data_IF_117425672699
#
_entry.id   IF_117425672699
#
_cell.length_a   1.000
_cell.length_b   1.000
_cell.length_c   1.000
_cell.angle_alpha   90.00
_cell.angle_beta   90.00
_cell.angle_gamma   90.00
#
_symmetry.space_group_name_H-M   'P 1'
#
loop_
_entity.id
_entity.type
_entity.pdbx_description
1 polymer ?
#
# COMPACT_ATOMS: atom_id res chain seq x y z
N UNK A 1 31.11 1.49 -11.86
CA UNK A 1 30.68 0.09 -11.93
C UNK A 1 29.92 -0.19 -9.98
N UNK A 2 31.03 0.84 -9.27
CA UNK A 2 30.87 0.38 -7.75
C UNK A 2 29.65 0.99 -7.25
N UNK A 3 29.01 2.29 -7.65
CA UNK A 3 27.87 2.98 -7.38
C UNK A 3 26.59 2.07 -7.57
N UNK A 4 26.72 0.92 -8.32
CA UNK A 4 25.85 -0.33 -8.38
C UNK A 4 25.24 -1.25 -6.74
N UNK A 5 26.62 -1.50 -6.09
CA UNK A 5 26.68 -2.27 -4.98
C UNK A 5 26.57 -1.47 -3.68
N UNK A 6 26.48 -0.08 -3.91
CA UNK A 6 25.99 1.09 -2.70
C UNK A 6 24.30 1.26 -2.79
N UNK A 7 23.31 1.14 -3.87
CA UNK A 7 22.33 0.90 -4.13
C UNK A 7 21.86 -0.21 -4.00
N UNK A 8 22.47 -1.39 -4.03
CA UNK A 8 22.32 -2.54 -3.46
C UNK A 8 21.99 -2.79 -1.83
N UNK A 9 22.72 -2.34 -2.00
CA UNK A 9 23.06 -2.23 0.45
C UNK A 9 21.82 -1.67 0.92
N UNK A 10 21.70 -0.26 0.46
CA UNK A 10 20.15 0.34 0.21
C UNK A 10 19.31 -0.52 0.26
N UNK A 11 19.01 -1.18 -0.55
CA UNK A 11 17.94 -1.93 -1.40
C UNK A 11 17.72 -2.86 -0.06
N UNK A 12 18.38 -3.62 0.71
CA UNK A 12 17.82 -4.70 1.33
C UNK A 12 17.45 -4.04 2.71
N UNK A 13 17.67 -2.72 3.56
CA UNK A 13 17.24 -2.79 4.44
C UNK A 13 15.45 -2.25 3.92
N UNK A 14 15.46 -1.08 2.84
CA UNK A 14 14.07 -1.27 2.59
C UNK A 14 12.92 -1.92 2.15
N UNK A 15 13.59 -2.85 1.04
CA UNK A 15 13.01 -3.94 0.82
C UNK A 15 12.76 -4.91 2.01
N UNK A 16 13.46 -5.05 3.40
CA UNK A 16 13.13 -6.21 4.18
C UNK A 16 11.53 -5.09 4.71
N UNK A 17 12.11 -4.30 5.07
CA UNK A 17 10.63 -3.43 6.11
C UNK A 17 9.46 -3.27 4.88
N UNK A 18 9.69 -3.12 3.60
CA UNK A 18 8.59 -3.16 3.10
C UNK A 18 7.84 -4.79 2.69
N UNK A 19 8.79 -5.46 2.94
CA UNK A 19 7.96 -7.11 3.30
C UNK A 19 7.42 -7.18 4.47
N UNK A 20 8.22 -6.60 5.55
CA UNK A 20 7.55 -6.67 6.91
C UNK A 20 6.59 -5.72 6.81
N UNK A 21 5.98 -4.45 6.47
CA UNK A 21 4.89 -4.16 6.28
C UNK A 21 3.83 -4.61 5.78
N UNK A 22 3.98 -5.55 4.76
CA UNK A 22 3.10 -6.53 4.05
C UNK A 22 2.44 -7.67 5.05
N UNK A 23 3.63 -8.02 5.31
CA UNK A 23 3.22 -9.32 6.40
C UNK A 23 2.40 -8.53 7.25
N UNK A 24 2.89 -7.59 8.17
CA UNK A 24 2.33 -6.92 9.49
C UNK A 24 0.60 -6.68 9.17
N UNK A 25 0.56 -6.35 8.25
CA UNK A 25 -1.25 -5.95 7.47
C UNK A 25 -1.67 -6.95 7.38
N UNK A 26 -0.88 -8.25 6.75
CA UNK A 26 -1.69 -9.65 6.47
C UNK A 26 -1.96 -9.87 7.73
N UNK A 27 -1.74 -9.96 9.20
CA UNK A 27 -1.35 -10.49 10.12
C UNK A 27 -2.14 -9.36 10.82
N UNK A 28 -2.77 -8.23 10.63
CA UNK A 28 -3.70 -7.76 11.70
C UNK A 28 -5.06 -7.81 10.63
N UNK A 29 -5.10 -7.64 9.51
CA UNK A 29 -6.34 -8.01 8.31
C UNK A 29 -6.79 -9.31 9.26
N UNK A 30 -6.21 -10.47 8.71
CA UNK A 30 -6.39 -12.13 9.45
C UNK A 30 -7.15 -12.02 11.32
N UNK A 31 -6.16 -11.23 11.54
CA UNK A 31 -6.67 -11.23 13.00
C UNK A 31 -8.20 -10.67 13.14
N UNK A 32 -7.98 -9.33 12.65
CA UNK A 32 -9.32 -8.53 12.63
C UNK A 32 -10.68 -9.63 12.11
N UNK A 33 -10.58 -10.27 10.76
CA UNK A 33 -11.16 -11.55 10.31
C UNK A 33 -11.60 -12.59 11.03
N UNK A 34 -10.66 -12.96 12.09
CA UNK A 34 -10.98 -14.29 13.24
C UNK A 34 -12.21 -13.84 14.16
N UNK A 35 -11.75 -12.83 14.16
CA UNK A 35 -12.49 -12.16 15.81
C UNK A 35 -13.77 -11.30 15.28
N UNK A 36 -14.28 -11.44 13.76
CA UNK A 36 -15.37 -10.68 13.54
C UNK A 36 -15.40 -9.47 13.32
N UNK A 37 -14.43 -8.64 13.74
CA UNK A 37 -14.35 -6.91 13.30
C UNK A 37 -14.47 -6.61 11.88
N UNK A 38 -13.66 -7.52 11.12
CA UNK A 38 -13.44 -7.00 9.70
C UNK A 38 -14.63 -8.56 8.96
N UNK A 39 -15.53 -8.10 7.93
CA UNK A 39 -16.30 -9.09 7.10
C UNK A 39 -16.06 -9.77 6.25
N UNK A 40 -15.00 -9.50 6.05
CA UNK A 40 -14.01 -9.84 4.82
C UNK A 40 -12.34 -9.93 4.77
N UNK A 41 -11.97 -11.68 4.49
CA UNK A 41 -10.60 -11.75 4.66
C UNK A 41 -9.68 -10.41 3.65
N UNK A 42 -8.78 -9.49 4.04
CA UNK A 42 -8.09 -8.66 3.37
C UNK A 42 -6.45 -9.64 3.80
N UNK A 43 -5.98 -9.35 1.79
CA UNK A 43 -4.73 -9.37 1.62
C UNK A 43 -4.00 -8.24 0.55
N UNK A 44 -2.70 -7.86 1.61
CA UNK A 44 -1.90 -6.63 1.04
C UNK A 44 -0.64 -7.62 0.16
N UNK A 45 -0.80 -7.14 -1.37
CA UNK A 45 0.70 -7.40 -2.09
C UNK A 45 1.59 -6.48 -2.73
N UNK A 46 2.23 -6.59 -3.11
CA UNK A 46 3.25 -5.38 -3.69
C UNK A 46 3.15 -5.81 -5.05
N UNK A 47 2.28 -4.67 -6.13
CA UNK A 47 1.89 -4.53 -7.22
C UNK A 47 3.15 -3.43 -8.44
N UNK A 48 2.68 -3.79 -9.27
CA UNK A 48 3.42 -2.73 -10.06
C UNK A 48 3.28 -1.00 -9.80
N UNK A 49 2.41 -0.80 -9.63
CA UNK A 49 1.49 0.36 -9.41
C UNK A 49 1.18 0.98 -10.11
N UNK A 50 0.87 2.21 -10.23
CA UNK A 50 0.32 3.27 -11.49
C UNK A 50 1.42 4.32 -12.11
N UNK A 51 1.78 4.46 -12.78
CA UNK A 51 3.29 5.03 -13.31
C UNK A 51 3.13 6.56 -13.07
N UNK A 52 1.90 6.99 -13.20
CA UNK A 52 1.47 8.19 -12.95
C UNK A 52 1.49 8.82 -11.57
N UNK A 53 1.55 8.67 -10.84
CA UNK A 53 1.24 8.50 -9.21
C UNK A 53 2.65 8.59 -8.67
N UNK A 54 3.80 8.27 -9.26
CA UNK A 54 5.16 8.00 -9.29
C UNK A 54 5.58 9.19 -8.68
N UNK A 55 6.42 9.50 -8.05
CA UNK A 55 7.36 10.57 -6.67
C UNK A 55 8.72 9.98 -6.88
N UNK A 56 9.68 11.05 -5.99
CA UNK A 56 10.89 10.80 -6.48
C UNK A 56 11.74 9.67 -5.21
N UNK A 57 11.06 8.83 -4.13
CA UNK A 57 11.22 7.55 -4.06
C UNK A 57 10.69 6.92 -4.54
N UNK A 58 9.76 6.30 -5.73
CA UNK A 58 9.00 5.01 -6.12
C UNK A 58 10.21 4.45 -6.63
N UNK A 59 9.81 3.27 -5.95
CA UNK A 59 10.31 1.92 -6.70
C UNK A 59 9.99 1.54 -8.49
N UNK A 60 11.50 1.89 -9.12
CA UNK A 60 11.18 0.83 -10.59
C UNK A 60 10.28 0.30 -10.73
N UNK A 61 10.34 -0.81 -9.94
CA UNK A 61 9.49 -2.39 -10.07
C UNK A 61 8.78 -2.26 -8.44
N UNK A 62 7.53 -2.35 -8.49
CA UNK A 62 6.82 -2.75 -7.41
C UNK A 62 6.20 -1.25 -6.73
N UNK A 63 5.79 -0.52 -7.24
CA UNK A 63 5.14 0.83 -6.52
C UNK A 63 4.00 0.98 -5.83
N UNK A 64 2.95 -0.48 -6.26
CA UNK A 64 1.60 -0.75 -5.55
C UNK A 64 1.85 -0.86 -4.33
N UNK A 65 0.93 -1.14 -3.63
CA UNK A 65 0.78 -1.26 -2.37
C UNK A 65 -1.06 -1.93 -2.77
N UNK A 66 -1.22 -3.13 -2.94
CA UNK A 66 -2.40 -3.61 -2.97
C UNK A 66 -3.42 -4.69 -1.91
N UNK A 67 -4.62 -3.75 -1.87
CA UNK A 67 -5.47 -4.98 -1.24
C UNK A 67 -6.18 -5.42 -1.79
N UNK A 68 -6.56 -6.67 -1.36
CA UNK A 68 -7.17 -7.70 -2.19
C UNK A 68 -8.85 -8.06 -0.72
N UNK A 69 -9.75 -8.41 -1.54
CA UNK A 69 -10.46 -9.40 -0.62
C UNK A 69 -10.08 -10.87 -0.97
N UNK A 70 -9.84 -11.53 -0.12
CA UNK A 70 -10.01 -13.31 -0.32
C UNK A 70 -10.67 -14.07 -0.47
N UNK A 71 -11.75 -13.60 0.48
CA UNK A 71 -12.94 -14.45 0.81
C UNK A 71 -13.78 -13.85 1.60
N UNK A 72 -15.53 -14.69 0.90
CA UNK A 72 -16.46 -13.65 1.53
C UNK A 72 -17.10 -13.09 0.31
N UNK A 73 -17.78 -12.39 0.40
CA UNK A 73 -18.54 -11.47 -0.86
C UNK A 73 -17.34 -11.12 -1.46
N UNK A 74 -17.97 -10.01 -2.75
CA UNK A 74 -17.63 -9.06 -3.46
C UNK A 74 -17.78 -7.92 -2.60
N UNK A 75 -16.16 -7.24 -2.39
CA UNK A 75 -16.77 -5.52 -2.16
C UNK A 75 -17.54 -5.14 -3.21
N UNK A 76 -18.40 -3.59 -2.52
CA UNK A 76 -19.17 -2.93 -3.27
C UNK A 76 -17.99 -1.89 -3.24
N UNK A 77 -18.26 -0.85 -4.44
CA UNK A 77 -17.05 0.39 -4.66
C UNK A 77 -16.93 0.94 -2.86
N UNK A 78 -17.93 1.53 -2.29
CA UNK A 78 -18.32 2.35 -1.62
C UNK A 78 -17.12 1.16 -0.19
N UNK A 79 -17.16 0.00 0.06
CA UNK A 79 -16.00 -0.48 0.97
C UNK A 79 -14.73 -0.17 0.71
N UNK A 80 -14.81 -0.27 -0.61
CA UNK A 80 -13.37 -0.12 -0.68
C UNK A 80 -12.62 0.98 -1.06
N UNK A 81 -13.39 2.15 -1.21
CA UNK A 81 -13.01 3.38 -0.55
C UNK A 81 -12.88 4.08 0.93
N UNK A 82 -13.79 3.05 1.48
CA UNK A 82 -13.61 3.12 2.91
C UNK A 82 -12.53 2.20 3.30
N UNK A 83 -12.07 1.40 2.92
CA UNK A 83 -10.90 0.43 3.04
C UNK A 83 -9.90 0.89 2.86
N UNK A 84 -9.68 2.40 1.98
CA UNK A 84 -9.09 2.79 1.07
C UNK A 84 -8.39 4.17 2.14
N UNK A 85 -9.61 5.11 2.30
CA UNK A 85 -9.35 5.18 3.37
C UNK A 85 -8.64 5.57 4.98
N UNK A 86 -9.16 4.27 5.47
CA UNK A 86 -8.61 3.84 6.95
C UNK A 86 -6.55 3.89 6.75
N UNK A 87 -6.24 3.53 5.35
CA UNK A 87 -4.53 3.81 5.33
C UNK A 87 -4.68 5.05 5.22
N UNK A 88 -5.30 5.88 4.06
CA UNK A 88 -4.64 7.41 3.53
C UNK A 88 -4.94 8.48 4.72
N UNK A 89 -5.74 7.61 5.70
CA UNK A 89 -6.18 8.82 6.65
C UNK A 89 -5.30 8.56 7.91
N UNK A 90 -4.57 7.41 7.62
CA UNK A 90 -3.40 7.58 8.98
C UNK A 90 -1.91 7.74 8.10
N UNK A 91 -1.96 9.55 8.56
CA UNK A 91 -0.49 10.16 7.76
C UNK A 91 0.84 9.56 8.37
N UNK A 92 1.06 8.95 9.90
CA UNK A 92 2.18 8.31 9.88
C UNK A 92 2.62 6.83 8.86
N UNK A 93 1.52 5.77 8.98
CA UNK A 93 1.16 5.30 7.29
C UNK A 93 1.88 5.27 6.23
N UNK A 94 1.01 6.50 5.81
CA UNK A 94 0.85 7.33 4.95
C UNK A 94 2.37 7.43 4.42
N UNK A 95 3.08 8.30 4.92
CA UNK A 95 4.46 8.96 4.89
C UNK A 95 5.37 8.05 4.91
N UNK A 96 5.04 7.18 5.50
CA UNK A 96 5.97 6.18 5.71
C UNK A 96 6.37 4.59 4.97
N UNK A 97 4.87 4.87 4.10
CA UNK A 97 4.95 3.76 3.05
C UNK A 97 5.38 4.74 1.22
N UNK A 98 5.62 5.90 1.71
CA UNK A 98 6.20 6.99 0.33
C UNK A 98 7.35 6.74 0.64
N UNK A 99 8.08 6.83 2.00
CA UNK A 99 9.47 6.71 2.13
C UNK A 99 9.98 5.31 1.85
N UNK A 100 9.20 4.14 2.01
CA UNK A 100 9.94 3.06 1.48
C UNK A 100 10.23 2.65 -0.13
N UNK A 101 8.71 3.83 -0.60
CA UNK A 101 8.85 3.81 -1.89
C UNK A 101 7.82 3.43 -2.68
N UNK A 102 6.32 3.23 -2.05
CA UNK A 102 5.13 2.94 -2.67
C UNK A 102 4.73 4.51 -3.28
N UNK A 103 3.94 3.68 -4.43
CA UNK A 103 3.29 5.33 -4.77
C UNK A 103 2.00 4.93 -5.16
N UNK A 104 1.56 4.11 -5.07
CA UNK A 104 -0.05 3.59 -5.44
C UNK A 104 -0.76 2.72 -4.18
N UNK A 105 -1.64 3.14 -3.86
CA UNK A 105 -2.41 2.51 -3.03
C UNK A 105 -3.54 2.11 -3.71
N UNK A 106 -3.77 0.23 -3.60
CA UNK A 106 -5.10 -0.41 -4.95
C UNK A 106 -5.89 -0.35 -4.01
N UNK A 107 -6.94 -0.78 -4.18
CA UNK A 107 -8.11 -2.22 -3.50
C UNK A 107 -9.01 -2.13 -4.52
N UNK A 108 -8.97 -3.75 -4.62
CA UNK A 108 -9.45 -4.25 -5.42
C UNK A 108 -10.65 -5.66 -5.13
N UNK A 109 -11.57 -5.81 -5.61
CA UNK A 109 -12.52 -6.99 -5.48
C UNK A 109 -11.73 -8.22 -5.45
N UNK A 110 -12.31 -9.39 -5.36
CA UNK A 110 -12.03 -10.94 -5.61
C UNK A 110 -12.12 -10.90 -6.73
N UNK A 111 -12.92 -10.86 -7.25
CA UNK A 111 -13.32 -11.30 -8.43
C UNK A 111 -13.22 -9.87 -9.92
N UNK A 112 -12.38 -9.74 -10.92
CA UNK A 112 -12.45 -8.80 -12.01
C UNK A 112 -11.36 -7.75 -12.04
N UNK A 113 -11.35 -6.92 -13.01
CA UNK A 113 -10.18 -5.91 -12.79
C UNK A 113 -10.36 -4.56 -12.46
N UNK A 114 -11.62 -4.20 -11.70
CA UNK A 114 -11.82 -3.72 -10.80
C UNK A 114 -11.50 -3.83 -9.39
N UNK A 115 -11.02 -2.48 -9.57
CA UNK A 115 -10.12 -2.05 -7.75
C UNK A 115 -10.63 0.26 -8.05
N UNK A 116 -10.25 0.69 -7.45
CA UNK A 116 -9.82 1.66 -6.93
C UNK A 116 -8.49 2.36 -6.43
N UNK A 117 -7.84 3.09 -6.64
CA UNK A 117 -6.19 3.53 -6.49
C UNK A 117 -6.33 5.07 -6.29
N UNK A 118 -5.18 5.12 -5.29
CA UNK A 118 -5.12 6.62 -5.01
C UNK A 118 -3.21 6.98 -5.12
N UNK A 119 -2.97 8.22 -5.74
CA UNK A 119 -1.82 8.44 -5.68
C UNK A 119 -1.05 8.74 -3.87
N UNK A 120 -0.45 8.09 -3.35
CA UNK A 120 -0.18 8.25 -2.03
C UNK A 120 0.51 9.82 -1.75
N UNK A 121 1.03 9.55 -2.73
CA UNK A 121 1.65 11.69 -2.57
C UNK A 121 0.65 12.77 -2.26
N UNK A 122 -0.32 12.55 -2.68
CA UNK A 122 -1.75 13.68 -2.19
C UNK A 122 -2.04 13.62 -0.77
N UNK A 123 -1.68 12.55 -0.24
CA UNK A 123 -2.58 12.00 1.12
C UNK A 123 -1.63 11.96 2.06
N UNK A 124 -0.25 12.25 1.68
CA UNK A 124 0.56 12.39 2.69
C UNK A 124 1.05 13.73 3.82
N UNK A 125 0.68 14.85 3.30
CA UNK A 125 0.48 16.03 3.73
C UNK A 125 2.19 17.00 3.68
N UNK A 126 2.58 16.30 2.67
CA UNK A 126 4.45 16.79 2.36
C UNK A 126 4.13 18.02 2.49
N UNK A 127 4.08 18.88 2.85
CA UNK A 127 4.02 20.15 2.70
C UNK A 127 3.39 20.65 3.83
N UNK A 128 2.93 20.29 4.96
CA UNK A 128 2.00 21.16 6.05
C UNK A 128 2.22 22.84 6.38
N UNK A 129 3.63 23.11 6.37
CA UNK A 129 4.30 24.61 6.30
C UNK A 129 4.90 24.99 5.26
N UNK A 130 4.00 26.05 4.25
CA UNK A 130 4.49 27.41 4.26
C UNK A 130 3.48 28.32 3.39
N UNK A 131 2.70 29.12 4.42
CA UNK A 131 2.30 30.35 4.36
C UNK A 131 3.35 31.34 4.96
#
# INVERSE_FOLDING_TARGET
>A
MWYKIIEVKEWFGDMAERYRLIKEFNQAAKNSFIVGVAPTLLEAKITKGDSNYRHAFSKWRGGGFRIKALSGRPLEKSEMVEIGRVVLDNESLTRKMISLGWDTLEVHANAGYLGVKWPLKEYANIGGFLN
#
